data_IF_415747413542
#
_entry.id   IF_415747413542
#
_cell.length_a   1.000
_cell.length_b   1.000
_cell.length_c   1.000
_cell.angle_alpha   90.00
_cell.angle_beta   90.00
_cell.angle_gamma   90.00
#
_symmetry.space_group_name_H-M   'P 1'
#
loop_
_entity.id
_entity.type
_entity.pdbx_description
1 polymer ?
#
# COMPACT_ATOMS: atom_id res chain seq x y z
N UNK A 1 14.31 32.74 -0.81
CA UNK A 1 13.06 32.35 -0.12
C UNK A 1 14.46 30.91 -0.25
N UNK A 2 13.94 30.50 2.00
CA UNK A 2 14.38 29.28 2.68
C UNK A 2 13.87 28.19 1.76
N UNK A 3 15.36 27.32 1.21
CA UNK A 3 15.09 26.24 1.45
C UNK A 3 15.14 25.48 2.50
N UNK A 4 14.52 24.36 2.84
CA UNK A 4 13.57 23.68 3.74
C UNK A 4 13.70 22.00 3.48
N UNK A 5 14.68 21.19 3.95
CA UNK A 5 14.63 19.71 3.92
C UNK A 5 13.36 19.14 4.28
N UNK A 6 12.57 17.92 4.41
CA UNK A 6 11.74 17.36 4.79
C UNK A 6 12.38 16.59 6.19
N UNK A 7 11.57 16.69 6.72
CA UNK A 7 11.98 15.81 8.54
C UNK A 7 10.63 14.91 8.81
N UNK A 8 11.05 13.94 9.33
CA UNK A 8 10.39 12.66 9.72
C UNK A 8 9.37 13.45 10.82
N UNK A 9 8.12 13.04 11.09
CA UNK A 9 7.12 13.03 12.80
C UNK A 9 7.94 11.88 13.07
N UNK A 10 7.76 12.70 14.32
CA UNK A 10 7.32 10.99 15.33
C UNK A 10 6.72 9.83 14.59
N UNK A 11 7.09 8.42 15.20
CA UNK A 11 6.65 7.26 14.75
C UNK A 11 5.36 7.32 15.81
N UNK A 12 3.99 6.69 14.44
CA UNK A 12 3.20 6.71 15.92
C UNK A 12 3.25 5.62 16.42
N UNK A 13 2.48 5.66 17.42
CA UNK A 13 2.03 4.64 18.36
C UNK A 13 2.27 2.80 17.68
N UNK A 14 2.70 1.88 18.40
CA UNK A 14 2.34 0.72 17.47
C UNK A 14 0.79 0.32 17.73
N UNK A 15 0.25 -0.15 15.97
CA UNK A 15 -1.47 -0.72 15.68
C UNK A 15 -0.91 -2.02 15.56
N UNK A 16 -1.99 -2.76 15.76
CA UNK A 16 -1.76 -4.41 15.10
C UNK A 16 -2.10 -4.31 13.59
N UNK A 17 -1.47 -5.36 13.20
CA UNK A 17 -0.92 -5.23 11.83
C UNK A 17 -1.60 -7.13 11.80
N UNK A 18 -2.97 -6.93 11.48
CA UNK A 18 -4.21 -8.35 11.26
C UNK A 18 -4.79 -8.59 9.88
N UNK A 19 -5.01 -9.37 9.58
CA UNK A 19 -5.84 -9.69 7.81
C UNK A 19 -7.12 -9.74 8.57
N UNK A 20 -8.81 -9.57 8.15
CA UNK A 20 -9.46 -10.01 8.71
C UNK A 20 -9.42 -11.65 8.10
N UNK A 21 -10.27 -12.22 9.47
CA UNK A 21 -10.06 -14.01 9.12
C UNK A 21 -8.68 -14.57 9.66
N UNK A 22 -7.57 -14.09 9.68
CA UNK A 22 -6.31 -14.39 10.31
C UNK A 22 -6.63 -14.79 11.70
N UNK A 23 -6.18 -15.74 12.55
CA UNK A 23 -6.24 -16.81 13.62
C UNK A 23 -4.79 -16.43 14.11
N UNK A 24 -4.04 -16.06 13.72
CA UNK A 24 -2.83 -16.24 14.23
C UNK A 24 -2.14 -14.83 14.43
N UNK A 25 -1.23 -15.18 15.25
CA UNK A 25 -0.38 -13.78 15.85
C UNK A 25 -0.69 -12.52 15.44
N UNK A 26 -1.02 -11.36 15.87
CA UNK A 26 -0.69 -10.37 15.43
C UNK A 26 0.17 -9.29 15.15
N UNK A 27 1.02 -9.46 14.03
CA UNK A 27 2.18 -8.37 13.91
C UNK A 27 1.95 -6.89 14.58
N UNK A 28 2.66 -5.97 14.55
CA UNK A 28 2.68 -4.57 14.62
C UNK A 28 3.40 -3.75 14.05
N UNK A 29 2.51 -2.44 13.66
CA UNK A 29 3.02 -1.63 12.50
C UNK A 29 2.75 -0.35 13.09
N UNK A 30 3.62 0.96 12.31
CA UNK A 30 3.92 1.89 12.96
C UNK A 30 4.38 3.04 11.68
N UNK A 31 3.77 3.72 12.01
CA UNK A 31 4.00 4.95 10.13
C UNK A 31 4.78 6.40 10.82
N UNK A 32 4.79 7.06 9.86
CA UNK A 32 5.34 8.24 10.19
C UNK A 32 5.19 9.10 8.85
N UNK A 33 5.24 10.61 8.58
CA UNK A 33 4.62 11.44 7.99
C UNK A 33 5.74 12.12 7.49
N UNK A 34 6.26 12.54 6.51
CA UNK A 34 7.24 13.35 5.92
C UNK A 34 6.93 14.88 6.28
N UNK A 35 6.56 15.26 7.14
CA UNK A 35 5.85 16.79 7.89
C UNK A 35 6.78 17.45 8.99
N UNK A 36 7.54 16.94 9.43
CA UNK A 36 8.40 18.17 10.41
C UNK A 36 9.76 18.25 10.57
N UNK A 37 9.97 18.89 9.78
CA UNK A 37 9.33 19.97 8.95
C UNK A 37 8.83 19.45 8.14
N UNK A 38 8.11 19.95 6.60
CA UNK A 38 7.35 19.18 5.23
C UNK A 38 8.96 20.41 4.44
N UNK A 39 8.99 19.57 3.39
CA UNK A 39 10.13 20.26 2.70
C UNK A 39 9.68 21.28 1.54
N UNK A 40 10.29 21.93 1.57
CA UNK A 40 9.83 23.63 0.92
C UNK A 40 10.70 24.17 0.13
N UNK A 41 10.87 24.58 -1.28
CA UNK A 41 11.79 25.37 -1.96
C UNK A 41 12.39 24.30 -2.79
N UNK A 42 12.56 23.55 -3.25
CA UNK A 42 13.01 22.68 -3.53
C UNK A 42 14.13 21.67 -2.55
N UNK A 43 13.79 21.88 -1.30
CA UNK A 43 14.43 21.36 -0.09
C UNK A 43 14.46 19.49 -0.39
N UNK A 44 14.82 18.87 -0.30
CA UNK A 44 15.28 17.26 -0.33
C UNK A 44 13.96 16.46 0.46
N UNK A 45 13.05 15.43 0.25
CA UNK A 45 12.31 14.61 1.06
C UNK A 45 13.02 13.39 1.98
N UNK A 46 11.96 13.16 3.18
CA UNK A 46 12.96 12.68 3.55
C UNK A 46 13.10 11.50 3.13
N UNK A 47 14.47 10.88 3.64
CA UNK A 47 15.04 9.65 3.63
C UNK A 47 14.69 8.31 4.62
N UNK A 48 14.34 6.83 4.02
CA UNK A 48 14.07 5.71 4.79
C UNK A 48 12.75 5.29 4.69
N UNK A 49 12.53 4.48 5.41
CA UNK A 49 11.33 3.86 5.20
C UNK A 49 10.01 4.74 5.83
N UNK A 50 8.83 5.17 5.53
CA UNK A 50 7.69 5.74 6.43
C UNK A 50 7.14 4.34 7.31
N UNK A 51 6.85 3.32 6.88
CA UNK A 51 6.31 2.19 7.50
C UNK A 51 7.53 0.89 8.32
N UNK A 52 7.31 0.55 9.47
CA UNK A 52 8.00 -0.38 9.83
C UNK A 52 6.82 -1.60 10.62
N UNK A 53 7.78 -2.85 10.67
CA UNK A 53 6.86 -3.50 10.76
C UNK A 53 7.05 -5.04 11.61
N UNK A 54 6.65 -5.68 12.23
CA UNK A 54 7.37 -6.77 12.95
C UNK A 54 7.33 -8.04 11.86
N UNK A 55 7.99 -8.90 12.19
CA UNK A 55 8.24 -10.13 11.48
C UNK A 55 6.97 -11.13 11.03
N UNK A 56 5.91 -10.90 12.26
CA UNK A 56 4.83 -11.25 11.96
C UNK A 56 3.59 -11.08 11.62
N UNK A 57 3.80 -9.10 11.10
CA UNK A 57 3.18 -8.79 10.82
C UNK A 57 3.00 -8.83 8.97
N UNK A 58 2.29 -10.28 8.49
CA UNK A 58 2.10 -10.46 7.21
C UNK A 58 1.12 -9.66 6.67
N UNK A 59 1.38 -9.25 5.32
CA UNK A 59 0.70 -8.64 4.28
C UNK A 59 -0.43 -9.58 4.10
N UNK A 60 -1.80 -8.91 4.17
CA UNK A 60 -2.70 -10.01 3.67
C UNK A 60 -2.72 -10.49 2.40
N UNK A 61 -3.04 -11.56 2.05
CA UNK A 61 -3.51 -11.56 0.59
C UNK A 61 -4.80 -10.77 0.11
N UNK A 62 -4.24 -9.37 -0.17
CA UNK A 62 -4.90 -8.66 -1.38
C UNK A 62 -6.19 -9.81 -1.92
N UNK A 63 -7.23 -9.56 -1.72
CA UNK A 63 -8.61 -10.32 -2.94
C UNK A 63 -7.85 -9.79 -4.13
N UNK A 64 -6.92 -10.15 -4.91
CA UNK A 64 -6.10 -10.21 -6.30
C UNK A 64 -7.14 -11.23 -6.94
N UNK A 65 -8.17 -11.56 -6.70
CA UNK A 65 -8.74 -12.80 -7.65
C UNK A 65 -10.49 -12.76 -8.03
N UNK A 66 -11.12 -11.59 -7.24
CA UNK A 66 -12.51 -11.32 -7.62
C UNK A 66 -12.51 -10.14 -8.97
N UNK A 67 -11.69 -10.06 -9.72
CA UNK A 67 -12.03 -8.96 -11.01
C UNK A 67 -11.14 -9.37 -12.23
N UNK A 68 -11.13 -10.48 -12.84
CA UNK A 68 -10.54 -10.98 -14.17
C UNK A 68 -11.47 -11.28 -14.87
N UNK A 69 -12.79 -10.47 -14.67
CA UNK A 69 -14.88 -10.75 -15.60
C UNK A 69 -14.64 -10.17 -15.76
N UNK A 70 -14.33 -8.68 -15.59
CA UNK A 70 -15.14 -7.39 -15.95
C UNK A 70 -14.31 -5.96 -16.15
N UNK A 71 -13.08 -6.11 -16.79
CA UNK A 71 -12.25 -4.69 -17.18
C UNK A 71 -11.64 -5.09 -18.16
N UNK A 72 -12.08 -5.56 -19.04
CA UNK A 72 -11.79 -5.23 -20.61
C UNK A 72 -12.91 -5.26 -21.88
N UNK A 73 -13.17 -3.61 -21.37
CA UNK A 73 -14.32 -3.00 -22.82
C UNK A 73 -13.46 -2.51 -23.41
N UNK A 74 -13.00 -3.25 -24.98
CA UNK A 74 -13.51 -2.55 -26.14
C UNK A 74 -11.85 -2.32 -26.90
N UNK A 75 -11.38 -3.35 -27.36
CA UNK A 75 -10.74 -2.84 -28.78
C UNK A 75 -11.03 -3.47 -29.90
N UNK A 76 -11.62 -3.88 -29.96
CA UNK A 76 -12.48 -4.00 -31.83
C UNK A 76 -11.80 -5.60 -32.60
N UNK A 77 -11.95 -6.72 -32.25
CA UNK A 77 -13.49 -7.22 -33.38
C UNK A 77 -13.86 -8.60 -33.02
N UNK A 78 -14.94 -8.65 -33.91
CA UNK A 78 -16.12 -9.77 -33.50
C UNK A 78 -15.60 -10.70 -34.80
N UNK A 79 -15.28 -12.44 -34.00
CA UNK A 79 -15.27 -13.59 -34.80
C UNK A 79 -15.57 -14.48 -34.02
N UNK A 80 -17.32 -14.75 -33.72
CA UNK A 80 -17.80 -16.24 -33.28
C UNK A 80 -17.16 -16.95 -32.30
N UNK A 81 -18.76 -17.34 -31.14
CA UNK A 81 -18.21 -17.72 -30.18
C UNK A 81 -17.62 -19.00 -30.28
N UNK A 82 -17.34 -19.85 -28.90
CA UNK A 82 -16.76 -20.72 -28.74
C UNK A 82 -17.05 -20.61 -26.92
N UNK A 83 -18.54 -21.21 -26.26
CA UNK A 83 -18.54 -22.11 -25.80
C UNK A 83 -18.34 -21.97 -24.44
N UNK A 84 -19.03 -22.02 -23.13
CA UNK A 84 -18.77 -22.91 -22.00
C UNK A 84 -18.70 -24.62 -22.23
N UNK A 85 -18.02 -24.26 -21.47
CA UNK A 85 -17.76 -26.20 -21.04
C UNK A 85 -16.25 -26.37 -20.46
N UNK A 86 -16.30 -26.40 -19.22
CA UNK A 86 -15.42 -27.60 -18.29
C UNK A 86 -15.86 -26.68 -16.53
#
# INVERSE_FOLDING_TARGET
MKRVNGGWSPWSPWTDCRCPGATLSAGKQSTRTCTNPPPSNGGKPCQGISVRKTKDCVPCPQEELVLDTAYDYDMYDNVYGKLLLC
#
